data_IF_045060800441
#
_entry.id   IF_045060800441
#
_cell.length_a   1.000
_cell.length_b   1.000
_cell.length_c   1.000
_cell.angle_alpha   90.00
_cell.angle_beta   90.00
_cell.angle_gamma   90.00
#
_symmetry.space_group_name_H-M   'P 1'
#
loop_
_entity.id
_entity.type
_entity.pdbx_description
1 polymer ?
#
# COMPACT_ATOMS: atom_id res chain seq x y z
N UNK A 1 -2.93 6.18 15.70
CA UNK A 1 -2.80 5.32 14.77
C UNK A 1 -3.78 3.63 15.53
N UNK A 2 -4.18 2.76 14.92
CA UNK A 2 -5.32 1.80 15.09
C UNK A 2 -4.48 0.68 15.91
N UNK A 3 -5.08 0.06 16.42
CA UNK A 3 -5.68 -1.16 17.18
C UNK A 3 -5.65 -2.53 15.84
N UNK A 4 -4.56 -2.92 15.23
CA UNK A 4 -4.84 -3.94 14.15
C UNK A 4 -5.00 -5.56 14.40
N UNK A 5 -5.28 -6.03 13.66
CA UNK A 5 -5.17 -8.00 13.70
C UNK A 5 -3.49 -8.42 14.18
N UNK A 6 -2.51 -7.46 13.75
CA UNK A 6 -1.26 -7.86 13.79
C UNK A 6 -1.16 -7.54 15.14
N UNK A 7 -1.63 -6.30 15.40
CA UNK A 7 -1.74 -5.94 16.76
C UNK A 7 -2.14 -6.66 18.11
N UNK A 8 -3.12 -7.15 18.02
CA UNK A 8 -3.99 -8.33 18.75
C UNK A 8 -3.01 -9.55 19.11
N UNK A 9 -2.39 -10.18 18.34
CA UNK A 9 -1.25 -11.14 18.42
C UNK A 9 0.33 -10.34 18.80
N UNK A 10 -0.04 -9.18 19.31
CA UNK A 10 1.44 -8.61 19.89
C UNK A 10 1.61 -9.03 21.36
N UNK A 11 2.92 -9.33 21.38
CA UNK A 11 3.21 -9.64 23.07
C UNK A 11 3.04 -8.25 23.80
N UNK A 12 3.74 -6.69 23.04
CA UNK A 12 3.91 -5.35 22.89
C UNK A 12 3.59 -4.46 22.15
N UNK A 13 2.64 -3.14 22.46
CA UNK A 13 1.96 -2.70 21.25
C UNK A 13 2.57 -0.82 21.49
N UNK A 14 3.33 -0.52 20.75
CA UNK A 14 3.93 0.85 20.85
C UNK A 14 2.68 2.12 20.20
N UNK A 15 2.05 2.81 20.57
CA UNK A 15 1.63 3.72 19.78
C UNK A 15 2.33 4.69 19.05
N UNK A 16 2.27 4.92 18.10
CA UNK A 16 2.71 5.61 16.75
C UNK A 16 2.14 6.98 16.74
N UNK A 17 2.36 7.89 16.04
CA UNK A 17 2.23 9.10 15.48
C UNK A 17 1.33 8.98 14.33
N UNK A 18 0.63 9.51 14.22
CA UNK A 18 -0.05 9.64 12.53
C UNK A 18 0.55 10.74 11.54
N UNK A 19 0.08 10.20 10.30
CA UNK A 19 1.25 11.52 9.30
C UNK A 19 0.59 13.24 9.93
N UNK A 20 -0.48 13.23 10.72
CA UNK A 20 -0.66 14.29 11.04
C UNK A 20 -0.14 15.10 11.88
N UNK A 21 0.49 14.24 12.89
CA UNK A 21 0.81 14.22 14.04
C UNK A 21 2.31 14.54 14.07
N UNK A 22 2.92 14.21 12.99
CA UNK A 22 4.64 14.28 12.96
C UNK A 22 5.19 15.47 11.63
N UNK A 23 6.30 15.27 11.75
CA UNK A 23 7.09 15.77 10.58
C UNK A 23 8.11 14.67 10.22
N UNK A 24 8.52 15.13 8.70
CA UNK A 24 9.22 14.33 8.35
C UNK A 24 9.33 14.35 6.63
N UNK A 25 9.89 13.48 5.73
CA UNK A 25 9.58 13.46 4.63
C UNK A 25 9.03 12.06 3.68
N UNK A 26 8.45 12.37 2.77
CA UNK A 26 7.52 11.22 2.14
C UNK A 26 8.53 10.98 0.15
N UNK A 27 8.82 10.14 0.17
CA UNK A 27 9.69 10.16 -1.37
C UNK A 27 8.28 9.18 -2.28
N UNK A 28 7.89 9.73 -3.24
CA UNK A 28 6.79 9.26 -4.14
C UNK A 28 7.20 8.21 -5.30
N UNK A 29 6.51 7.88 -5.82
CA UNK A 29 6.48 6.63 -7.15
C UNK A 29 8.08 7.30 -8.01
N UNK A 30 8.11 8.98 -7.91
CA UNK A 30 8.99 9.51 -9.00
C UNK A 30 9.92 9.51 -8.68
N UNK A 31 10.20 9.29 -7.39
CA UNK A 31 11.63 9.35 -6.41
C UNK A 31 11.61 11.07 -6.19
N UNK A 32 10.38 11.92 -5.74
CA UNK A 32 10.23 12.78 -5.88
C UNK A 32 10.56 13.11 -3.76
N UNK A 33 11.00 13.63 -2.89
CA UNK A 33 10.95 13.80 -1.63
C UNK A 33 10.39 15.48 -0.97
N UNK A 34 9.28 14.65 -1.00
CA UNK A 34 7.95 15.96 -0.20
C UNK A 34 8.70 16.34 1.57
N UNK A 35 7.97 17.06 1.23
CA UNK A 35 8.13 17.24 3.31
C UNK A 35 6.63 16.84 3.86
N UNK A 36 6.29 16.32 4.90
CA UNK A 36 5.62 16.09 6.07
C UNK A 36 5.71 17.09 6.87
N UNK A 37 4.81 18.21 6.76
CA UNK A 37 4.48 18.99 7.97
C UNK A 37 3.63 18.69 9.20
N UNK A 38 3.79 18.68 10.49
CA UNK A 38 2.89 18.61 11.70
C UNK A 38 1.78 19.41 11.39
N UNK A 39 0.59 19.24 11.74
CA UNK A 39 -0.36 19.68 11.84
C UNK A 39 -1.41 19.72 12.86
N UNK A 40 -1.30 18.67 13.65
CA UNK A 40 -1.34 19.03 15.10
C UNK A 40 -0.57 18.27 15.86
N UNK A 41 -0.77 18.07 17.03
CA UNK A 41 -0.05 17.60 18.05
C UNK A 41 -0.36 16.15 18.38
N UNK A 42 1.01 15.05 18.77
CA UNK A 42 0.33 13.62 19.00
C UNK A 42 -0.96 13.65 20.06
N UNK A 43 -1.82 13.03 20.03
CA UNK A 43 -2.69 12.68 20.80
C UNK A 43 -2.47 11.73 21.62
N UNK A 44 -2.70 12.13 22.90
CA UNK A 44 -2.30 10.96 23.80
C UNK A 44 -1.05 10.47 24.29
N UNK A 45 -0.47 9.07 24.55
CA UNK A 45 0.72 9.34 24.49
C UNK A 45 1.11 8.76 23.42
N UNK A 46 0.95 8.77 22.16
CA UNK A 46 1.57 8.44 21.26
C UNK A 46 3.05 9.39 20.43
N UNK A 47 3.83 8.81 20.41
CA UNK A 47 5.05 9.23 20.13
C UNK A 47 5.08 9.17 18.65
N UNK A 48 5.83 10.05 17.85
CA UNK A 48 6.61 10.41 16.14
C UNK A 48 7.45 8.98 16.74
N UNK A 49 7.20 7.90 15.04
CA UNK A 49 8.07 6.78 15.22
C UNK A 49 9.41 6.86 15.75
N UNK A 50 10.50 7.48 14.57
CA UNK A 50 11.32 8.03 15.24
C UNK A 50 12.04 8.18 16.85
N UNK A 51 10.96 8.35 17.54
CA UNK A 51 11.39 9.13 19.33
C UNK A 51 11.24 7.69 19.73
N UNK A 52 10.24 6.70 19.69
CA UNK A 52 9.92 5.59 19.96
C UNK A 52 11.51 5.04 19.36
N UNK A 53 12.07 4.56 18.14
CA UNK A 53 12.88 4.05 18.16
C UNK A 53 14.18 4.57 19.00
N UNK A 54 14.51 6.55 19.47
CA UNK A 54 15.34 6.72 19.92
C UNK A 54 15.25 6.06 21.25
N UNK A 55 14.12 6.18 21.79
CA UNK A 55 14.59 5.63 23.05
C UNK A 55 14.50 3.85 23.61
N UNK A 56 13.56 3.09 22.66
CA UNK A 56 13.79 1.85 22.44
C UNK A 56 15.82 1.90 22.73
N UNK A 57 16.55 2.24 21.78
CA UNK A 57 17.65 2.27 21.57
C UNK A 57 18.77 2.47 23.00
N UNK A 58 18.09 3.74 23.41
CA UNK A 58 18.62 4.33 24.49
C UNK A 58 18.79 2.90 25.56
N UNK A 59 17.51 2.10 25.57
CA UNK A 59 17.26 1.35 26.59
C UNK A 59 17.62 0.36 26.18
N UNK A 60 18.27 -0.41 25.08
CA UNK A 60 19.19 -1.36 24.33
C UNK A 60 20.58 -0.67 24.78
N UNK A 61 21.41 0.39 25.59
CA UNK A 61 22.60 0.70 25.30
C UNK A 61 23.12 0.49 24.18
N UNK A 62 22.65 1.63 22.84
CA UNK A 62 22.96 2.02 21.82
C UNK A 62 22.37 3.25 21.29
N UNK A 63 23.08 4.31 22.64
CA UNK A 63 22.04 5.72 22.13
C UNK A 63 22.32 6.31 20.75
N UNK A 64 21.42 6.89 19.98
CA UNK A 64 21.69 7.44 18.73
C UNK A 64 21.56 8.53 18.69
N UNK A 65 22.04 9.47 17.80
CA UNK A 65 22.06 10.96 18.66
C UNK A 65 21.73 12.00 17.56
N UNK A 66 20.45 11.54 17.40
CA UNK A 66 19.13 12.18 16.73
C UNK A 66 18.52 13.64 17.92
N UNK A 67 18.17 14.65 17.30
CA UNK A 67 17.12 15.48 18.07
C UNK A 67 16.33 16.05 17.53
N UNK A 68 15.73 15.13 15.94
CA UNK A 68 15.33 15.44 14.92
C UNK A 68 15.29 15.17 14.02
N UNK A 69 14.09 14.63 12.98
CA UNK A 69 14.17 14.49 11.66
C UNK A 69 14.77 15.02 10.27
N UNK A 70 15.45 16.04 10.87
CA UNK A 70 15.83 16.84 9.80
C UNK A 70 17.71 15.62 9.69
N UNK A 71 18.08 16.54 10.98
CA UNK A 71 19.05 15.40 11.15
C UNK A 71 19.34 14.03 10.44
N UNK A 72 18.42 13.18 11.03
CA UNK A 72 18.55 11.83 10.00
C UNK A 72 18.16 11.90 9.25
N UNK A 73 17.52 13.00 8.66
CA UNK A 73 17.43 13.33 6.58
C UNK A 73 19.06 13.77 6.33
N UNK A 74 19.82 14.46 7.23
CA UNK A 74 21.06 14.98 6.48
C UNK A 74 21.66 13.65 6.46
N UNK A 75 21.71 12.71 7.45
CA UNK A 75 23.08 11.62 7.39
C UNK A 75 22.47 10.51 6.50
N UNK A 76 20.83 10.40 5.82
CA UNK A 76 20.56 9.99 4.76
C UNK A 76 21.36 10.24 3.67
N UNK A 77 21.05 11.36 3.51
CA UNK A 77 22.14 12.21 2.41
C UNK A 77 23.30 11.88 2.38
N UNK A 78 24.28 11.81 3.25
CA UNK A 78 25.42 11.90 3.47
C UNK A 78 25.59 10.12 2.58
N UNK A 79 25.06 9.82 3.62
CA UNK A 79 25.24 7.79 3.25
C UNK A 79 24.82 7.07 1.88
N UNK A 80 23.39 7.84 1.24
CA UNK A 80 22.89 7.72 0.11
C UNK A 80 22.74 8.27 -1.48
N UNK A 81 23.58 8.18 -2.20
CA UNK A 81 23.56 9.29 -3.10
C UNK A 81 22.31 9.22 -3.61
N UNK A 82 21.24 8.80 -4.02
CA UNK A 82 20.21 9.45 -4.36
C UNK A 82 19.47 10.13 -3.76
N UNK A 83 19.91 10.54 -2.29
CA UNK A 83 18.93 11.61 -1.62
C UNK A 83 19.89 12.62 -1.99
N UNK A 84 20.98 12.53 -2.37
CA UNK A 84 22.19 13.90 -2.09
C UNK A 84 21.43 15.20 -2.61
N UNK A 85 21.73 16.08 -2.22
CA UNK A 85 20.56 17.31 -2.76
C UNK A 85 22.17 18.09 -3.55
N UNK A 86 21.74 18.96 -4.56
CA UNK A 86 22.36 20.22 -4.88
C UNK A 86 22.27 21.14 -4.05
N UNK A 87 23.51 21.93 -3.53
CA UNK A 87 23.37 22.76 -2.97
C UNK A 87 22.69 24.41 -2.58
N UNK A 88 21.66 23.95 -3.65
CA UNK A 88 20.94 25.26 -4.11
C UNK A 88 19.32 24.61 -3.74
N UNK A 89 19.08 23.37 -3.62
CA UNK A 89 17.54 22.81 -3.05
C UNK A 89 17.07 23.36 -2.00
N UNK A 90 16.27 24.08 -1.89
CA UNK A 90 15.40 24.92 -0.40
C UNK A 90 13.90 24.13 -0.43
N UNK A 91 14.33 22.70 -0.07
CA UNK A 91 12.52 22.16 0.44
C UNK A 91 11.14 23.31 0.61
N UNK A 92 11.58 24.61 1.44
CA UNK A 92 10.70 25.39 1.91
C UNK A 92 9.75 26.14 0.50
N UNK A 93 10.83 26.17 -0.37
CA UNK A 93 10.31 27.29 -1.47
C UNK A 93 9.77 26.04 -3.02
N UNK A 94 9.92 24.84 -2.68
CA UNK A 94 8.62 24.04 -3.52
C UNK A 94 7.33 24.10 -2.62
N UNK A 95 7.17 25.02 -2.49
CA UNK A 95 5.59 24.80 -2.21
C UNK A 95 5.16 25.27 -3.99
N UNK A 96 3.91 24.08 -3.76
CA UNK A 96 3.33 23.66 -5.03
C UNK A 96 2.64 25.04 -5.94
N UNK A 97 3.49 25.39 -6.86
CA UNK A 97 3.05 26.24 -7.69
C UNK A 97 2.08 25.56 -8.83
N UNK A 98 1.44 25.32 -9.01
CA UNK A 98 0.45 25.02 -9.43
C UNK A 98 0.76 25.34 -11.55
N UNK A 99 1.44 26.48 -11.18
CA UNK A 99 2.07 26.90 -12.65
C UNK A 99 2.87 26.86 -13.10
N UNK A 100 3.97 25.90 -12.66
CA UNK A 100 4.94 25.18 -12.56
C UNK A 100 5.03 23.44 -13.52
N UNK A 101 3.33 23.23 -13.40
CA UNK A 101 3.00 22.24 -14.10
C UNK A 101 3.13 22.34 -15.84
N UNK A 102 3.57 23.51 -16.20
CA UNK A 102 3.82 24.13 -17.84
C UNK A 102 4.63 24.48 -17.91
N UNK A 103 5.82 25.02 -17.08
CA UNK A 103 7.29 25.34 -17.42
C UNK A 103 8.47 24.18 -17.27
N UNK A 104 9.03 23.68 -18.28
CA UNK A 104 10.29 22.88 -18.71
C UNK A 104 11.15 22.84 -17.64
N UNK A 105 10.88 23.68 -16.41
CA UNK A 105 11.74 23.31 -15.16
C UNK A 105 11.18 22.62 -13.74
N UNK A 106 10.17 21.72 -14.45
CA UNK A 106 10.12 20.44 -13.58
C UNK A 106 11.20 19.68 -14.26
N UNK A 107 12.60 19.19 -14.17
CA UNK A 107 13.00 18.45 -13.89
C UNK A 107 12.71 17.13 -13.88
N UNK A 108 11.62 16.07 -14.46
CA UNK A 108 11.27 15.02 -14.25
C UNK A 108 12.80 14.42 -14.30
N UNK A 109 13.43 13.97 -12.93
CA UNK A 109 14.66 13.81 -12.81
C UNK A 109 14.56 12.33 -13.84
N UNK A 110 14.42 12.07 -14.86
CA UNK A 110 14.79 10.73 -15.92
C UNK A 110 15.96 9.63 -15.33
N UNK A 111 15.99 9.11 -14.43
CA UNK A 111 17.09 8.59 -13.94
C UNK A 111 18.23 8.05 -14.76
N UNK A 112 17.67 7.84 -16.29
CA UNK A 112 18.71 7.39 -17.05
C UNK A 112 18.69 8.82 -18.18
N UNK A 113 19.99 9.91 -18.20
CA UNK A 113 20.08 11.08 -19.00
C UNK A 113 21.46 10.67 -19.72
N UNK A 114 21.98 9.35 -19.00
CA UNK A 114 23.01 8.55 -20.27
C UNK A 114 23.23 7.74 -20.27
N UNK A 115 24.49 6.74 -20.04
CA UNK A 115 24.67 5.54 -19.89
C UNK A 115 23.67 5.03 -19.06
N UNK A 116 23.31 3.31 -18.65
CA UNK A 116 22.56 2.86 -17.27
C UNK A 116 23.80 2.61 -16.88
N UNK A 117 23.87 2.58 -15.28
CA UNK A 117 24.81 2.13 -14.54
C UNK A 117 25.56 0.57 -15.07
N UNK A 118 24.89 0.09 -15.51
CA UNK A 118 25.24 -1.63 -16.28
C UNK A 118 26.18 -1.07 -17.46
N UNK A 119 26.21 0.25 -17.64
CA UNK A 119 26.62 0.99 -19.27
C UNK A 119 25.40 0.54 -20.26
N UNK A 120 25.22 -0.54 -20.89
CA UNK A 120 24.12 -0.70 -21.61
C UNK A 120 22.68 -1.10 -21.20
N UNK A 121 21.58 -0.97 -21.84
CA UNK A 121 20.14 -1.76 -21.49
C UNK A 121 20.72 -3.17 -21.92
N UNK A 122 20.14 -4.09 -21.30
CA UNK A 122 20.25 -5.07 -21.42
C UNK A 122 18.82 -5.69 -22.05
N UNK A 123 18.96 -6.43 -23.23
CA UNK A 123 17.62 -6.88 -24.05
C UNK A 123 17.43 -8.32 -23.40
N UNK A 124 16.37 -9.01 -22.79
CA UNK A 124 15.86 -9.81 -22.45
C UNK A 124 14.69 -10.49 -22.65
N UNK A 125 14.65 -11.47 -23.72
CA UNK A 125 13.45 -11.76 -23.94
C UNK A 125 12.85 -12.69 -22.84
N UNK A 126 10.91 -12.26 -23.20
CA UNK A 126 10.58 -12.69 -21.71
C UNK A 126 9.53 -14.01 -22.53
N UNK A 127 10.04 -15.65 -22.29
CA UNK A 127 9.66 -16.42 -22.61
C UNK A 127 8.18 -16.37 -21.92
N UNK A 128 7.17 -16.68 -22.41
CA UNK A 128 5.26 -17.44 -22.27
C UNK A 128 5.26 -18.39 -21.10
N UNK A 129 5.42 -18.33 -19.72
CA UNK A 129 5.24 -19.91 -18.54
C UNK A 129 3.76 -19.26 -18.70
N UNK A 130 2.97 -20.53 -19.09
CA UNK A 130 1.43 -20.66 -18.96
C UNK A 130 1.00 -20.67 -17.11
N UNK A 131 0.31 -20.16 -16.44
CA UNK A 131 0.14 -20.94 -15.33
C UNK A 131 -0.40 -22.29 -14.95
N UNK A 132 0.01 -22.89 -14.02
CA UNK A 132 -0.37 -23.98 -13.86
C UNK A 132 -1.74 -24.29 -14.16
N UNK A 133 -2.47 -25.46 -14.87
CA UNK A 133 -3.99 -25.53 -14.76
C UNK A 133 -4.92 -26.31 -13.71
N UNK A 134 -4.84 -25.35 -12.81
CA UNK A 134 -5.81 -25.87 -11.31
C UNK A 134 -6.98 -26.17 -11.69
N UNK A 135 -7.67 -25.88 -12.92
CA UNK A 135 -9.06 -26.05 -13.44
C UNK A 135 -9.76 -27.38 -12.76
N UNK A 136 -8.67 -28.46 -12.97
CA UNK A 136 -9.24 -29.86 -12.65
C UNK A 136 -8.89 -30.27 -11.33
N UNK A 137 -8.54 -29.60 -10.29
CA UNK A 137 -8.86 -29.60 -9.19
C UNK A 137 -10.33 -29.29 -8.03
N UNK A 138 -11.23 -29.17 -9.49
CA UNK A 138 -12.61 -28.80 -8.86
C UNK A 138 -13.06 -27.26 -8.06
N UNK A 139 -11.69 -26.52 -8.37
CA UNK A 139 -12.10 -24.95 -8.76
C UNK A 139 -11.59 -24.43 -9.86
N UNK A 140 -13.50 -24.20 -10.64
CA UNK A 140 -13.26 -24.18 -11.96
C UNK A 140 -12.95 -22.47 -12.13
N UNK A 141 -13.17 -21.98 -10.97
CA UNK A 141 -13.19 -20.07 -11.17
C UNK A 141 -11.64 -19.45 -10.93
N UNK A 142 -10.94 -18.35 -11.62
CA UNK A 142 -9.99 -18.18 -11.20
C UNK A 142 -10.07 -16.43 -10.23
N UNK A 143 -9.58 -16.76 -8.94
CA UNK A 143 -9.62 -15.10 -8.56
C UNK A 143 -8.67 -14.11 -8.69
N UNK A 144 -9.08 -13.10 -8.70
CA UNK A 144 -8.21 -11.35 -8.75
C UNK A 144 -8.59 -11.08 -7.30
N UNK A 145 -7.14 -10.33 -7.07
CA UNK A 145 -7.40 -9.72 -5.80
C UNK A 145 -6.81 -8.44 -6.43
N UNK A 146 -7.77 -7.70 -5.63
CA UNK A 146 -6.69 -5.86 -5.80
C UNK A 146 -7.53 -4.96 -4.85
N UNK A 147 -6.50 -3.12 -4.85
CA UNK A 147 -7.38 -2.77 -4.42
C UNK A 147 -8.25 -1.51 -5.61
N UNK A 148 -9.32 -1.20 -4.33
CA UNK A 148 -10.33 -0.01 -5.23
C UNK A 148 -10.27 1.06 -4.46
N UNK A 149 -10.32 1.95 -5.42
CA UNK A 149 -10.60 3.75 -5.17
C UNK A 149 -10.89 3.82 -4.00
N UNK A 150 -12.08 3.43 -3.10
CA UNK A 150 -12.59 4.49 -1.73
C UNK A 150 -11.66 3.95 -0.59
N UNK A 151 -10.85 2.86 -0.87
CA UNK A 151 -10.12 1.90 0.63
C UNK A 151 -8.82 1.49 -0.65
N UNK A 152 -7.74 1.81 0.78
CA UNK A 152 -6.31 1.79 0.86
C UNK A 152 -5.72 0.05 1.45
N UNK A 153 -5.36 -0.72 1.28
CA UNK A 153 -4.37 -1.35 1.84
C UNK A 153 -5.42 -2.20 2.25
N UNK A 154 -5.32 -3.15 3.64
CA UNK A 154 -6.30 -3.67 4.47
C UNK A 154 -7.52 -2.76 4.88
N UNK A 155 -8.26 -1.99 4.78
CA UNK A 155 -8.98 -0.70 4.99
C UNK A 155 -8.66 -0.06 6.52
N UNK A 156 -7.71 -0.44 7.06
CA UNK A 156 -7.37 0.21 8.43
C UNK A 156 -7.98 1.26 8.98
N UNK A 157 -6.97 2.55 7.52
CA UNK A 157 -7.23 3.69 7.86
C UNK A 157 -8.86 4.06 7.05
N UNK A 158 -9.20 3.38 5.77
CA UNK A 158 -9.86 4.14 4.70
C UNK A 158 -11.49 3.71 5.52
N UNK A 159 -11.68 2.43 5.74
CA UNK A 159 -12.94 1.93 6.51
C UNK A 159 -13.54 2.82 7.75
N UNK A 160 -12.36 3.25 8.05
CA UNK A 160 -13.12 4.31 9.56
C UNK A 160 -13.20 5.88 9.57
N UNK A 161 -12.94 5.88 7.86
CA UNK A 161 -13.52 7.56 7.46
C UNK A 161 -15.56 7.05 7.09
N UNK A 162 -16.13 8.22 7.81
CA UNK A 162 -17.39 7.56 7.31
C UNK A 162 -17.83 8.13 5.62
N UNK A 163 -17.33 9.11 5.74
CA UNK A 163 -17.49 9.41 4.09
C UNK A 163 -17.04 8.18 3.47
N UNK A 164 -15.81 7.67 3.12
CA UNK A 164 -15.45 6.67 2.41
C UNK A 164 -15.72 5.35 2.19
N UNK A 165 -16.23 4.71 3.74
CA UNK A 165 -17.39 4.20 4.01
C UNK A 165 -18.40 3.89 3.56
N UNK A 166 -19.03 4.77 3.44
CA UNK A 166 -20.55 5.56 2.53
C UNK A 166 -20.26 4.81 0.87
N UNK A 167 -19.38 4.85 0.44
CA UNK A 167 -19.08 4.40 -1.32
C UNK A 167 -18.58 2.91 -1.20
N UNK A 168 -18.67 2.30 -0.42
CA UNK A 168 -18.25 0.74 -0.10
C UNK A 168 -18.37 0.20 1.09
N UNK A 169 -18.97 0.12 1.62
CA UNK A 169 -19.28 0.00 2.92
C UNK A 169 -18.97 -1.82 3.48
N UNK A 170 -19.26 -2.67 3.09
CA UNK A 170 -19.01 -4.08 3.19
C UNK A 170 -18.29 -4.45 2.00
N UNK A 171 -17.43 -5.72 2.22
CA UNK A 171 -16.96 -6.77 1.30
C UNK A 171 -17.78 -7.20 0.08
N UNK A 172 -17.27 -7.64 -1.36
CA UNK A 172 -18.25 -8.33 -2.09
C UNK A 172 -17.30 -8.64 -3.01
N UNK A 173 -17.74 -9.76 -3.62
CA UNK A 173 -16.80 -10.59 -5.23
C UNK A 173 -17.65 -10.11 -6.28
N UNK A 174 -16.82 -9.46 -7.17
CA UNK A 174 -17.62 -9.53 -8.69
C UNK A 174 -17.39 -10.72 -9.53
N UNK A 175 -18.46 -10.40 -10.25
CA UNK A 175 -18.53 -12.15 -10.97
C UNK A 175 -19.61 -11.77 -12.47
N UNK A 176 -18.43 -12.44 -13.54
CA UNK A 176 -19.67 -12.06 -15.13
C UNK A 176 -21.20 -12.64 -14.49
N UNK A 177 -21.85 -11.72 -15.51
CA UNK A 177 -23.15 -12.06 -15.80
C UNK A 177 -23.53 -13.43 -16.73
N UNK A 178 -22.49 -13.85 -16.96
CA UNK A 178 -22.77 -15.61 -17.45
C UNK A 178 -22.37 -16.52 -16.62
N UNK A 179 -21.36 -16.31 -15.60
CA UNK A 179 -21.04 -17.11 -14.64
C UNK A 179 -22.42 -17.45 -13.60
N UNK A 180 -22.72 -15.76 -13.05
CA UNK A 180 -24.00 -15.76 -12.77
C UNK A 180 -25.02 -16.25 -12.53
N UNK A 181 -25.27 -16.58 -14.12
CA UNK A 181 -26.57 -17.02 -14.36
C UNK A 181 -25.93 -18.51 -14.37
N UNK A 182 -25.04 -19.36 -14.68
CA UNK A 182 -24.63 -20.16 -14.67
C UNK A 182 -24.58 -20.87 -12.80
N UNK A 183 -23.45 -20.20 -12.27
CA UNK A 183 -24.04 -20.57 -10.58
C UNK A 183 -25.41 -19.99 -9.68
N UNK A 184 -26.37 -19.63 -10.57
CA UNK A 184 -27.82 -19.59 -10.03
C UNK A 184 -27.49 -18.25 -8.83
N UNK A 185 -26.56 -17.63 -8.99
CA UNK A 185 -26.30 -16.12 -7.73
C UNK A 185 -26.54 -14.59 -8.71
N UNK A 186 -27.88 -14.00 -7.49
CA UNK A 186 -27.74 -12.90 -8.37
C UNK A 186 -27.08 -11.59 -7.67
N UNK A 187 -27.37 -10.13 -7.66
CA UNK A 187 -26.55 -9.25 -7.26
C UNK A 187 -26.74 -9.45 -5.87
N UNK A 188 -25.99 -8.78 -4.99
CA UNK A 188 -26.14 -9.03 -3.28
C UNK A 188 -26.34 -10.16 -2.65
N UNK A 189 -26.09 -11.58 -3.57
CA UNK A 189 -26.46 -13.18 -2.92
C UNK A 189 -25.26 -12.89 -1.69
N UNK A 190 -25.04 -13.73 -0.67
CA UNK A 190 -24.45 -14.43 -0.01
C UNK A 190 -23.85 -15.53 -0.64
N UNK A 191 -22.65 -15.28 -0.77
CA UNK A 191 -22.04 -16.65 -1.13
C UNK A 191 -20.94 -16.98 -0.42
N UNK A 192 -20.48 -18.13 -0.08
CA UNK A 192 -18.96 -18.65 -0.21
C UNK A 192 -17.85 -19.21 -0.67
N UNK A 193 -16.94 -18.15 -0.98
CA UNK A 193 -15.95 -18.82 -1.89
C UNK A 193 -15.29 -19.82 -0.97
N UNK A 194 -14.32 -20.61 -1.95
CA UNK A 194 -13.78 -21.56 -1.33
C UNK A 194 -12.81 -21.96 -2.52
N UNK A 195 -11.29 -22.17 -1.62
CA UNK A 195 -10.22 -22.28 -2.14
C UNK A 195 -9.40 -23.91 -1.70
N UNK A 196 -8.48 -23.86 -2.39
CA UNK A 196 -7.49 -25.25 -1.68
C UNK A 196 -6.93 -24.94 -0.27
N UNK A 197 -6.78 -23.79 0.28
CA UNK A 197 -6.15 -23.43 1.75
C UNK A 197 -7.49 -22.57 2.25
N UNK A 198 -7.96 -22.58 1.86
CA UNK A 198 -9.45 -21.39 2.73
C UNK A 198 -10.92 -21.36 2.22
N UNK A 199 -11.62 -20.67 3.15
CA UNK A 199 -13.06 -20.22 2.67
C UNK A 199 -12.99 -19.51 3.37
N UNK A 200 -14.26 -18.36 2.51
CA UNK A 200 -14.73 -17.11 3.11
C UNK A 200 -16.38 -16.49 2.55
N UNK A 201 -16.70 -16.14 3.37
CA UNK A 201 -18.70 -15.42 3.21
C UNK A 201 -18.46 -13.89 2.50
N UNK A 202 -19.08 -13.32 1.49
CA UNK A 202 -19.15 -12.31 1.15
C UNK A 202 -20.32 -12.11 0.23
N UNK A 203 -20.60 -11.13 -0.43
CA UNK A 203 -22.11 -10.74 -1.33
C UNK A 203 -20.79 -10.85 -2.89
N UNK A 204 -22.55 -11.29 -3.74
CA UNK A 204 -21.86 -11.02 -5.11
C UNK A 204 -22.30 -9.48 -5.71
N UNK A 205 -21.19 -9.13 -6.33
CA UNK A 205 -21.20 -8.22 -7.25
C UNK A 205 -21.53 -8.54 -8.89
N UNK A 206 -22.69 -8.46 -9.29
CA UNK A 206 -22.90 -9.14 -10.98
C UNK A 206 -22.53 -7.76 -11.47
N UNK A 207 -21.28 -7.90 -12.31
CA UNK A 207 -21.05 -6.80 -13.41
C UNK A 207 -20.84 -7.44 -15.29
N UNK A 208 -20.62 -7.04 -16.01
CA UNK A 208 -20.79 -6.97 -17.32
C UNK A 208 -19.42 -6.55 -17.81
N UNK A 209 -18.31 -6.07 -17.35
CA UNK A 209 -16.99 -5.76 -17.14
C UNK A 209 -15.75 -7.14 -17.06
N UNK A 210 -16.09 -7.97 -16.36
CA UNK A 210 -15.15 -9.09 -16.06
C UNK A 210 -15.74 -10.11 -17.12
N UNK A 211 -14.31 -10.72 -17.71
CA UNK A 211 -14.55 -11.82 -18.44
C UNK A 211 -15.05 -13.27 -17.29
N UNK A 212 -15.32 -14.13 -18.71
CA UNK A 212 -16.42 -15.48 -17.64
C UNK A 212 -14.70 -16.27 -17.50
N UNK A 213 -14.90 -17.29 -16.08
CA UNK A 213 -14.15 -17.59 -15.61
C UNK A 213 -13.13 -16.87 -14.51
N UNK A 214 -13.44 -15.59 -14.34
CA UNK A 214 -12.78 -14.96 -13.36
C UNK A 214 -14.01 -14.25 -12.55
N UNK A 215 -13.27 -14.42 -11.30
CA UNK A 215 -13.82 -13.73 -10.11
C UNK A 215 -12.39 -12.58 -9.40
N UNK A 216 -13.19 -11.11 -9.23
CA UNK A 216 -12.47 -10.43 -8.50
C UNK A 216 -12.91 -9.69 -6.82
N UNK A 217 -12.26 -9.96 -5.98
CA UNK A 217 -12.91 -9.09 -4.99
C UNK A 217 -11.50 -8.58 -4.12
N UNK A 218 -11.70 -7.45 -3.16
CA UNK A 218 -11.21 -5.96 -2.79
C UNK A 218 -10.39 -6.98 -1.64
N UNK A 219 -8.70 -6.03 -1.19
CA UNK A 219 -8.03 -6.74 -0.44
C UNK A 219 -8.77 -5.76 0.85
N UNK A 220 -9.43 -4.86 0.59
CA UNK A 220 -9.45 -3.80 1.71
C UNK A 220 -10.31 -3.91 2.74
N UNK A 221 -11.06 -5.29 2.83
CA UNK A 221 -11.79 -5.50 4.05
C UNK A 221 -11.90 -6.65 5.04
N UNK A 222 -11.13 -6.20 6.04
CA UNK A 222 -10.86 -7.71 7.40
C UNK A 222 -12.37 -8.32 7.61
N UNK A 223 -13.47 -7.71 7.54
CA UNK A 223 -14.49 -8.74 7.54
C UNK A 223 -14.58 -10.12 6.68
N UNK A 224 -13.70 -10.18 5.57
CA UNK A 224 -13.88 -11.32 4.40
C UNK A 224 -12.77 -11.07 3.93
N UNK A 225 -11.53 -11.88 4.72
CA UNK A 225 -10.38 -11.50 4.35
C UNK A 225 -9.85 -12.34 3.45
N UNK A 226 -9.57 -11.87 2.08
CA UNK A 226 -9.42 -12.45 0.55
C UNK A 226 -7.89 -13.48 1.04
N UNK A 227 -6.95 -12.86 1.90
CA UNK A 227 -5.72 -13.37 1.73
C UNK A 227 -6.05 -14.82 2.20
N UNK A 228 -6.91 -15.25 3.31
CA UNK A 228 -7.28 -16.94 3.39
C UNK A 228 -7.90 -17.68 2.17
N UNK A 229 -7.54 -17.37 1.16
CA UNK A 229 -8.03 -17.62 -0.20
C UNK A 229 -6.88 -18.31 -0.87
N UNK A 230 -5.76 -17.52 -0.65
CA UNK A 230 -4.05 -17.90 -1.19
C UNK A 230 -3.25 -18.54 -0.20
N UNK A 231 -2.78 -19.49 -1.08
CA UNK A 231 -1.09 -20.27 -0.33
C UNK A 231 -0.24 -18.84 -0.24
N UNK A 232 -0.03 -19.00 1.07
CA UNK A 232 1.48 -18.73 1.07
C UNK A 232 2.60 -18.28 0.88
N UNK A 233 3.21 -18.87 -0.09
CA UNK A 233 4.50 -19.09 -0.55
C UNK A 233 5.34 -17.82 0.04
N UNK A 234 6.29 -18.64 1.18
CA UNK A 234 7.23 -17.58 1.70
C UNK A 234 8.38 -18.04 0.83
N UNK A 235 9.23 -16.85 0.41
CA UNK A 235 10.26 -16.94 -0.87
C UNK A 235 11.51 -16.94 0.15
#
# INVERSE_FOLDING_TARGET
>A
MFFTETARLADVVLPSASFAEKEGTFTNFEGRTQPVRKAIEPIGECLPDWRIILQLSEKMGQPMPYSSPQEVMNEIEELVPFYQRPASADLEKEDVDWAELESDSVRTKRLYKGPFPSGFGRLSPAEYTPPTDVSGNGYPLTLLSGSILHHFGSGTRSLRASRLKEFSPHSWIEISQDDAKRLRVGDSDPVKVVSSVGELTTTVKVTGSLPSGLLFMPISFPESPINELFDIKVD
#
